data_IF_596163190160
#
_entry.id   IF_596163190160
#
_cell.length_a   1.000
_cell.length_b   1.000
_cell.length_c   1.000
_cell.angle_alpha   90.00
_cell.angle_beta   90.00
_cell.angle_gamma   90.00
#
_symmetry.space_group_name_H-M   'P 1'
#
loop_
_entity.id
_entity.type
_entity.pdbx_description
1 polymer ?
#
# COMPACT_ATOMS: atom_id res chain seq x y z
N UNK A 1 -4.68 4.02 0.05
CA UNK A 1 -5.63 3.37 0.49
C UNK A 1 -4.97 1.65 0.18
N UNK A 2 -5.29 0.40 0.78
CA UNK A 2 -4.72 -0.46 0.75
C UNK A 2 -5.84 -1.30 1.25
N UNK A 3 -5.71 -3.31 0.79
CA UNK A 3 -6.82 -4.02 0.83
C UNK A 3 -5.81 -5.20 0.08
N UNK A 4 -6.13 -6.15 0.81
CA UNK A 4 -5.97 -7.65 0.88
C UNK A 4 -7.40 -8.45 0.63
N UNK A 5 -7.67 -9.24 -0.36
CA UNK A 5 -8.52 -9.74 -0.41
C UNK A 5 -8.49 -11.41 -0.63
N UNK A 6 -9.24 -12.13 0.19
CA UNK A 6 -8.55 -13.41 0.14
C UNK A 6 -10.44 -14.21 -0.58
N UNK A 7 -10.06 -14.79 -1.64
CA UNK A 7 -11.36 -15.52 -2.41
C UNK A 7 -12.07 -16.44 -1.42
N UNK A 8 -13.60 -16.57 -1.78
CA UNK A 8 -14.36 -17.96 -1.24
C UNK A 8 -13.24 -18.98 -0.95
N UNK A 9 -13.43 -20.13 -0.51
CA UNK A 9 -12.57 -21.15 -0.13
C UNK A 9 -10.99 -21.33 -0.82
N UNK A 10 -10.30 -19.91 0.12
CA UNK A 10 -8.91 -19.56 -0.51
C UNK A 10 -8.75 -19.64 -1.90
N UNK A 11 -9.27 -19.60 -2.85
CA UNK A 11 -8.43 -19.80 -4.01
C UNK A 11 -7.55 -19.06 -4.74
N UNK A 12 -7.43 -17.79 -3.60
CA UNK A 12 -6.51 -16.85 -4.25
C UNK A 12 -6.72 -15.75 -3.47
N UNK A 13 -5.90 -15.03 -3.18
CA UNK A 13 -5.55 -13.82 -2.72
C UNK A 13 -4.90 -13.08 -3.29
N UNK A 14 -5.79 -11.74 -3.28
CA UNK A 14 -5.77 -10.42 -4.32
C UNK A 14 -5.16 -9.73 -2.91
N UNK A 15 -4.15 -8.47 -3.94
CA UNK A 15 -3.61 -7.54 -3.30
C UNK A 15 -3.15 -6.40 -3.61
N UNK A 16 -4.26 -5.24 -3.02
CA UNK A 16 -3.52 -3.63 -3.87
C UNK A 16 -3.50 -2.79 -3.09
N UNK A 17 -3.18 -1.27 -3.51
CA UNK A 17 -2.67 -0.20 -2.74
C UNK A 17 -2.74 0.80 -3.80
N UNK A 18 -3.28 1.98 -3.38
CA UNK A 18 -3.22 3.31 -4.06
C UNK A 18 -2.30 4.10 -2.98
N UNK A 19 -1.26 4.85 -3.95
CA UNK A 19 -0.82 6.25 -3.33
C UNK A 19 -1.96 7.38 -3.10
N UNK A 20 -2.19 8.16 -2.14
CA UNK A 20 -2.56 9.26 -1.72
C UNK A 20 -1.43 10.33 -1.92
N UNK A 21 -1.45 11.42 -2.48
CA UNK A 21 -0.50 12.19 -2.68
C UNK A 21 -0.89 13.70 -3.29
N UNK A 22 -0.02 14.53 -3.42
CA UNK A 22 -0.16 16.16 -4.08
C UNK A 22 -0.49 15.53 -5.81
N UNK A 23 -0.78 15.42 -6.72
CA UNK A 23 -0.26 15.29 -8.47
C UNK A 23 0.78 16.04 -8.41
N UNK A 24 1.59 16.69 -7.70
CA UNK A 24 2.73 17.09 -8.18
C UNK A 24 3.76 15.73 -8.15
N UNK A 25 3.15 14.75 -7.50
CA UNK A 25 4.34 13.72 -7.45
C UNK A 25 3.30 12.33 -8.34
N UNK A 26 2.84 12.98 -9.08
CA UNK A 26 2.00 11.76 -9.62
C UNK A 26 2.68 11.41 -10.79
N UNK A 27 3.86 12.19 -11.36
CA UNK A 27 4.73 12.13 -12.37
C UNK A 27 5.68 12.80 -12.29
N UNK A 28 7.40 12.40 -12.67
CA UNK A 28 7.73 10.70 -13.41
C UNK A 28 7.37 9.87 -12.38
N UNK A 29 6.66 8.61 -12.76
CA UNK A 29 6.94 7.24 -11.89
C UNK A 29 7.92 6.38 -12.34
N UNK A 30 7.99 5.70 -11.90
CA UNK A 30 9.04 4.33 -11.97
C UNK A 30 8.85 3.19 -11.63
N UNK A 31 8.19 1.76 -11.86
CA UNK A 31 8.51 0.70 -11.35
C UNK A 31 9.71 -0.31 -10.96
N UNK A 32 10.55 -0.03 -10.18
CA UNK A 32 11.71 -0.66 -10.49
C UNK A 32 11.69 -2.43 -9.96
N UNK A 33 12.63 -3.01 -10.67
CA UNK A 33 13.32 -4.24 -10.43
C UNK A 33 14.47 -4.56 -10.07
N UNK A 34 15.15 -4.73 -8.47
CA UNK A 34 16.58 -4.62 -8.06
C UNK A 34 16.33 -6.29 -7.90
N UNK A 35 17.51 -6.76 -8.26
CA UNK A 35 17.64 -8.16 -8.11
C UNK A 35 19.48 -7.99 -7.52
N UNK A 36 19.32 -7.93 -6.34
CA UNK A 36 20.78 -7.61 -5.50
C UNK A 36 20.90 -9.07 -4.64
N UNK A 37 22.59 -9.56 -4.40
CA UNK A 37 22.97 -10.40 -3.64
C UNK A 37 22.60 -10.02 -2.16
N UNK A 38 22.22 -10.73 -1.37
CA UNK A 38 22.07 -10.84 -0.05
C UNK A 38 22.45 -11.83 0.89
N UNK A 39 23.02 -11.66 1.89
CA UNK A 39 23.64 -12.77 2.93
C UNK A 39 22.52 -13.45 3.80
N UNK A 40 22.62 -14.92 3.85
CA UNK A 40 21.40 -15.19 4.25
C UNK A 40 22.41 -16.68 4.89
N UNK A 41 23.09 -16.33 6.10
CA UNK A 41 23.78 -16.91 7.16
C UNK A 41 25.11 -17.05 5.95
N UNK A 42 25.52 -18.17 5.60
CA UNK A 42 26.50 -18.56 4.79
C UNK A 42 26.46 -18.65 3.32
N UNK A 43 25.00 -17.96 2.89
CA UNK A 43 24.59 -18.71 1.65
C UNK A 43 24.43 -17.02 1.01
N UNK A 44 25.19 -16.38 -0.25
CA UNK A 44 24.52 -15.61 -0.87
C UNK A 44 23.21 -15.58 -1.77
N UNK A 45 22.09 -15.47 -1.87
CA UNK A 45 21.02 -14.96 -2.11
C UNK A 45 21.04 -13.97 -3.21
N UNK A 46 20.56 -14.25 -4.19
CA UNK A 46 19.64 -13.24 -5.27
C UNK A 46 18.45 -13.22 -4.86
N UNK A 47 18.27 -12.44 -4.54
CA UNK A 47 16.68 -11.27 -4.02
C UNK A 47 16.09 -10.44 -4.79
N UNK A 48 15.01 -10.06 -5.65
CA UNK A 48 14.84 -9.30 -6.42
C UNK A 48 13.40 -8.42 -5.79
N UNK A 49 13.60 -7.38 -5.13
CA UNK A 49 12.86 -6.69 -4.85
C UNK A 49 12.01 -5.99 -5.55
N UNK A 50 10.49 -5.76 -6.33
CA UNK A 50 9.89 -5.28 -7.06
C UNK A 50 8.87 -4.02 -6.90
N UNK A 51 8.89 -2.86 -6.87
CA UNK A 51 8.35 -1.84 -6.23
C UNK A 51 8.05 -0.65 -7.25
N UNK A 52 6.93 0.08 -7.13
CA UNK A 52 6.22 1.53 -7.46
C UNK A 52 7.44 2.41 -6.39
N UNK A 53 7.87 3.31 -7.16
CA UNK A 53 8.35 4.93 -7.43
C UNK A 53 8.85 5.87 -7.79
N UNK A 54 9.98 6.99 -7.69
CA UNK A 54 9.61 7.84 -8.48
C UNK A 54 11.52 7.92 -8.59
N UNK A 55 11.94 8.99 -9.71
CA UNK A 55 13.43 9.15 -9.61
C UNK A 55 14.15 9.39 -8.80
N UNK A 56 15.34 8.76 -8.33
CA UNK A 56 16.11 9.25 -7.45
C UNK A 56 15.74 8.38 -5.72
N UNK A 57 14.32 7.73 -5.74
CA UNK A 57 14.40 6.76 -4.87
C UNK A 57 15.10 5.67 -5.19
N UNK A 58 15.62 5.07 -3.78
CA UNK A 58 16.19 3.45 -3.49
C UNK A 58 14.67 2.71 -3.11
N UNK A 59 13.90 3.68 -2.36
CA UNK A 59 12.50 2.84 -1.87
C UNK A 59 11.49 2.93 -2.39
N UNK A 60 10.37 2.60 -2.22
CA UNK A 60 8.91 2.75 -2.39
C UNK A 60 8.57 4.28 -1.56
N UNK A 61 7.82 4.86 -1.69
CA UNK A 61 7.45 6.01 -0.46
C UNK A 61 5.98 5.71 -0.88
N UNK A 62 5.29 4.96 -1.37
CA UNK A 62 4.06 4.54 -1.56
C UNK A 62 3.08 3.79 -0.30
N UNK A 63 3.55 2.58 0.18
CA UNK A 63 4.58 1.68 -0.10
C UNK A 63 3.54 0.48 -0.81
N UNK A 64 4.53 -0.12 -2.10
CA UNK A 64 4.10 -0.88 -2.31
C UNK A 64 5.51 -1.68 -2.46
N UNK A 65 5.90 -3.37 -1.80
CA UNK A 65 6.74 -4.19 -2.56
C UNK A 65 6.26 -5.36 -2.68
N UNK A 66 6.93 -6.38 -3.87
CA UNK A 66 7.14 -7.42 -3.58
C UNK A 66 8.51 -8.37 -3.63
N UNK A 67 8.73 -8.84 -2.39
CA UNK A 67 10.37 -9.31 -2.12
C UNK A 67 10.41 -10.64 -2.32
N UNK A 68 11.53 -11.38 -3.41
CA UNK A 68 11.21 -12.74 -3.92
C UNK A 68 12.84 -13.19 -3.83
N UNK A 69 12.96 -14.30 -3.19
CA UNK A 69 13.94 -15.06 -4.02
C UNK A 69 13.78 -16.65 -3.56
N UNK A 70 14.47 -17.48 -3.68
CA UNK A 70 14.57 -19.42 -3.34
C UNK A 70 13.95 -19.53 -1.68
N UNK A 71 13.94 -18.30 -1.08
CA UNK A 71 13.20 -18.75 0.16
C UNK A 71 12.53 -18.07 1.06
N UNK A 72 11.88 -16.64 -0.06
CA UNK A 72 10.93 -15.55 0.52
C UNK A 72 10.11 -15.30 -0.33
N UNK A 73 9.46 -15.06 -0.36
CA UNK A 73 7.93 -14.32 -1.20
C UNK A 73 7.35 -13.53 -0.42
N UNK A 74 7.71 -12.28 -0.30
CA UNK A 74 6.37 -11.48 0.43
C UNK A 74 5.97 -10.32 -0.10
N UNK A 75 4.81 -9.77 0.35
CA UNK A 75 4.44 -8.37 -0.46
C UNK A 75 4.02 -7.81 0.77
N UNK A 76 4.96 -6.19 0.41
CA UNK A 76 4.62 -5.29 1.73
C UNK A 76 3.98 -4.22 1.28
N UNK A 77 2.92 -3.64 2.00
CA UNK A 77 1.96 -2.79 1.86
C UNK A 77 1.86 -1.72 3.07
N UNK A 78 2.17 -0.45 2.95
CA UNK A 78 1.59 0.22 3.88
C UNK A 78 0.49 0.95 3.84
N UNK A 79 -0.28 1.54 5.07
CA UNK A 79 -0.85 2.83 4.86
C UNK A 79 -0.60 3.93 6.13
N UNK A 80 -0.35 5.35 5.25
CA UNK A 80 0.35 5.81 6.81
C UNK A 80 -0.56 6.12 8.21
N UNK A 81 -0.65 6.42 8.85
CA UNK A 81 -1.11 7.30 10.28
C UNK A 81 -0.51 8.25 10.21
N UNK A 82 -1.85 9.10 10.82
CA UNK A 82 -1.24 10.60 11.53
C UNK A 82 -0.77 10.33 12.82
N UNK A 83 -0.45 11.50 13.52
CA UNK A 83 0.17 11.74 15.03
C UNK A 83 -0.75 12.72 15.27
N UNK A 84 -1.85 12.89 15.82
CA UNK A 84 -2.19 13.92 16.38
C UNK A 84 -2.53 14.43 18.02
N UNK A 85 -1.55 13.06 18.80
CA UNK A 85 -1.21 13.84 20.00
C UNK A 85 0.21 14.35 20.07
N UNK A 86 0.34 15.81 19.72
CA UNK A 86 1.77 16.09 19.88
C UNK A 86 2.99 15.98 20.82
N UNK A 87 2.42 15.84 22.00
CA UNK A 87 2.92 14.80 22.94
C UNK A 87 3.76 13.87 22.95
N UNK A 88 3.67 13.02 21.77
CA UNK A 88 4.06 11.69 20.98
C UNK A 88 5.49 12.15 20.36
N UNK A 89 5.35 13.55 19.80
CA UNK A 89 7.20 13.44 19.30
C UNK A 89 8.48 13.78 20.14
N UNK A 90 7.79 13.77 21.31
CA UNK A 90 8.88 14.21 22.63
C UNK A 90 9.87 12.68 22.30
N UNK A 91 9.05 11.80 21.92
CA UNK A 91 9.88 10.31 21.75
C UNK A 91 10.89 10.17 21.01
N UNK A 92 11.04 10.84 19.72
CA UNK A 92 11.65 11.32 18.63
C UNK A 92 13.41 11.23 18.93
N UNK A 93 14.16 10.97 18.29
CA UNK A 93 15.46 11.25 18.88
C UNK A 93 16.42 10.61 17.29
N UNK A 94 17.53 11.77 16.95
CA UNK A 94 18.30 11.45 15.91
C UNK A 94 19.21 10.37 16.02
N UNK A 95 19.44 9.23 17.21
CA UNK A 95 19.81 8.03 18.08
C UNK A 95 18.94 7.10 17.49
N UNK A 96 18.47 6.88 15.95
CA UNK A 96 17.24 5.96 15.30
C UNK A 96 17.83 5.70 14.15
N UNK A 97 17.11 4.78 13.07
CA UNK A 97 17.03 5.01 12.02
C UNK A 97 16.18 4.92 10.98
N UNK A 98 16.04 5.93 9.70
CA UNK A 98 14.70 6.83 9.72
C UNK A 98 13.89 5.06 8.57
N UNK A 99 12.47 5.30 8.82
CA UNK A 99 11.59 4.48 8.14
C UNK A 99 12.28 3.73 6.77
N UNK A 100 12.33 4.49 5.95
CA UNK A 100 12.74 4.22 4.66
C UNK A 100 13.63 3.19 4.51
N UNK A 101 15.15 3.47 5.87
CA UNK A 101 16.06 2.67 5.67
C UNK A 101 15.74 1.46 6.03
N UNK A 102 14.55 1.22 7.07
CA UNK A 102 14.52 0.31 8.14
C UNK A 102 13.47 -0.67 7.60
N UNK A 103 12.71 -0.07 6.41
CA UNK A 103 12.37 -1.21 5.31
C UNK A 103 12.99 -1.37 4.33
N UNK A 104 13.86 -0.88 3.82
CA UNK A 104 15.30 -1.46 2.81
C UNK A 104 16.02 -2.63 3.85
N UNK A 105 16.35 -2.46 4.69
CA UNK A 105 16.99 -3.77 5.98
C UNK A 105 15.94 -5.07 5.88
N UNK A 106 14.72 -4.82 5.76
CA UNK A 106 13.52 -5.69 6.48
C UNK A 106 13.21 -6.07 5.06
N UNK A 107 13.33 -5.70 3.93
CA UNK A 107 12.95 -5.66 2.73
C UNK A 107 14.52 -7.14 2.02
N UNK A 108 15.57 -6.70 2.61
CA UNK A 108 16.52 -7.28 2.23
C UNK A 108 17.42 -8.61 2.96
N UNK A 109 16.69 -8.49 4.49
CA UNK A 109 17.05 -9.67 5.13
C UNK A 109 15.88 -10.46 5.74
N UNK A 110 14.64 -9.89 5.84
CA UNK A 110 13.25 -11.28 5.89
C UNK A 110 13.45 -12.19 5.02
N UNK A 111 12.88 -13.35 5.29
CA UNK A 111 12.50 -14.18 4.69
C UNK A 111 10.55 -14.68 5.27
N UNK A 112 10.16 -14.31 6.00
CA UNK A 112 8.92 -14.40 6.48
C UNK A 112 8.33 -13.47 6.74
N UNK A 113 6.90 -13.14 6.97
CA UNK A 113 5.89 -11.84 7.74
C UNK A 113 7.05 -11.71 9.21
N UNK A 114 7.09 -12.93 10.47
CA UNK A 114 7.06 -12.13 11.78
C UNK A 114 8.46 -11.87 11.66
N UNK A 115 9.72 -12.37 10.55
CA UNK A 115 11.16 -11.52 10.45
C UNK A 115 11.19 -10.18 9.91
N UNK A 116 10.18 -9.81 9.02
CA UNK A 116 10.13 -8.53 8.28
C UNK A 116 10.07 -7.52 9.77
N UNK A 117 8.55 -7.59 9.99
CA UNK A 117 8.24 -7.26 11.14
C UNK A 117 8.80 -6.60 12.20
N UNK A 118 10.32 -8.00 13.03
CA UNK A 118 11.49 -8.14 13.56
C UNK A 118 12.66 -6.83 13.14
N UNK A 119 13.08 -7.42 11.67
CA UNK A 119 14.20 -6.30 11.26
C UNK A 119 13.40 -4.67 11.21
N UNK A 120 12.18 -4.43 10.85
CA UNK A 120 11.61 -3.26 10.43
C UNK A 120 11.53 -2.64 12.17
N UNK A 121 11.50 -3.26 12.73
CA UNK A 121 11.26 -2.92 14.48
C UNK A 121 12.66 -2.45 15.30
N UNK A 122 13.75 -2.44 14.71
CA UNK A 122 14.91 -2.31 14.96
C UNK A 122 15.32 -0.96 14.81
N UNK A 123 15.56 -0.37 15.67
CA UNK A 123 16.33 1.14 15.97
C UNK A 123 14.52 2.55 15.48
N UNK A 124 13.95 2.11 15.77
CA UNK A 124 12.42 2.82 15.46
C UNK A 124 12.76 4.84 15.36
N UNK A 125 12.73 4.86 14.20
CA UNK A 125 12.77 6.33 14.45
C UNK A 125 11.25 7.23 14.90
N UNK A 126 10.44 6.72 15.14
CA UNK A 126 8.96 7.06 15.35
C UNK A 126 8.54 8.56 13.77
N UNK A 127 9.37 8.37 12.66
CA UNK A 127 8.98 8.91 11.70
C UNK A 127 8.22 8.21 10.45
N UNK A 128 7.20 8.65 9.88
CA UNK A 128 6.81 8.51 8.17
C UNK A 128 6.07 7.13 9.38
N UNK A 129 5.05 7.31 10.31
CA UNK A 129 4.15 6.22 10.82
C UNK A 129 3.35 5.83 10.26
N UNK A 130 3.77 4.56 10.25
CA UNK A 130 2.35 3.67 9.02
C UNK A 130 1.95 2.50 10.08
N UNK A 131 0.88 1.72 9.36
CA UNK A 131 0.29 0.32 9.39
C UNK A 131 0.85 0.14 8.01
N UNK A 132 1.93 -1.14 8.90
CA UNK A 132 2.79 -2.23 7.67
C UNK A 132 1.68 -3.78 7.55
N UNK A 133 1.76 -4.07 6.12
CA UNK A 133 0.98 -5.41 6.07
C UNK A 133 1.98 -6.28 5.23
N UNK A 134 1.96 -7.56 6.14
CA UNK A 134 3.31 -8.66 5.14
C UNK A 134 2.27 -9.60 5.14
N UNK A 135 2.40 -9.79 3.61
CA UNK A 135 2.27 -11.50 3.48
C UNK A 135 3.02 -12.27 3.22
N UNK A 136 3.36 -13.38 3.76
CA UNK A 136 4.01 -14.33 3.36
C UNK A 136 3.52 -15.39 2.09
N UNK A 137 3.57 -15.12 0.80
CA UNK A 137 3.41 -16.09 0.19
C UNK A 137 3.33 -17.53 0.10
N UNK A 138 5.04 -17.91 0.68
CA UNK A 138 5.35 -19.39 0.92
C UNK A 138 4.39 -20.06 1.36
N UNK A 139 3.11 -19.35 2.42
CA UNK A 139 2.54 -20.27 3.49
C UNK A 139 1.07 -20.18 2.79
N UNK A 140 0.90 -19.16 1.63
CA UNK A 140 -0.39 -19.64 1.26
C UNK A 140 -0.16 -20.77 0.11
N UNK A 141 -1.63 -21.39 0.73
CA UNK A 141 -1.93 -22.75 -0.27
C UNK A 141 -3.33 -22.76 -0.72
N UNK A 142 -3.38 -22.27 -1.70
CA UNK A 142 -4.29 -22.55 -2.67
C UNK A 142 -5.37 -23.98 -2.19
N UNK A 143 -6.54 -23.59 -1.49
CA UNK A 143 -7.49 -24.28 -1.40
C UNK A 143 -7.32 -24.82 0.42
N UNK A 144 -6.47 -24.08 0.71
CA UNK A 144 -6.24 -24.72 2.47
C UNK A 144 -6.15 -23.62 3.05
N UNK A 145 -7.08 -23.45 4.42
CA UNK A 145 -6.69 -22.73 5.65
C UNK A 145 -5.48 -22.01 5.53
N UNK A 146 -5.43 -20.60 5.57
CA UNK A 146 -3.92 -20.00 5.95
C UNK A 146 -3.43 -20.24 7.50
N UNK A 147 -2.32 -20.85 7.20
CA UNK A 147 -1.42 -20.94 8.48
C UNK A 147 -1.06 -19.61 9.32
N UNK A 148 -0.71 -19.64 10.44
CA UNK A 148 -0.17 -18.69 11.23
C UNK A 148 0.95 -18.05 10.74
N UNK A 149 1.10 -16.74 11.02
CA UNK A 149 2.16 -16.19 10.09
C UNK A 149 2.22 -15.84 8.64
N UNK A 150 1.01 -16.05 8.14
CA UNK A 150 1.14 -15.78 6.97
C UNK A 150 0.42 -14.44 6.53
N UNK A 151 -0.21 -13.69 7.48
CA UNK A 151 -0.24 -12.05 7.32
C UNK A 151 0.10 -11.28 8.48
N UNK A 152 0.74 -10.44 8.68
CA UNK A 152 1.38 -10.04 9.80
C UNK A 152 0.75 -8.28 9.25
N UNK A 153 0.57 -7.66 10.36
CA UNK A 153 0.09 -6.09 10.51
C UNK A 153 0.98 -5.57 11.56
N UNK A 154 1.48 -4.61 11.28
CA UNK A 154 2.84 -3.75 12.16
C UNK A 154 2.41 -1.93 12.18
N UNK A 155 2.43 -1.56 13.35
CA UNK A 155 1.93 -0.01 13.28
C UNK A 155 2.92 0.83 14.44
N UNK A 156 3.67 1.45 13.97
CA UNK A 156 4.68 2.35 13.77
C UNK A 156 4.40 3.88 14.19
N UNK A 157 4.39 4.12 15.81
CA UNK A 157 4.07 5.65 16.31
C UNK A 157 5.19 6.01 17.41
N UNK A 158 5.05 7.85 17.28
CA UNK A 158 6.48 7.97 17.97
C UNK A 158 6.83 7.30 19.12
N UNK A 159 7.96 6.42 19.56
CA UNK A 159 7.75 5.70 20.81
C UNK A 159 7.10 4.58 20.80
N UNK A 160 5.93 3.76 19.98
CA UNK A 160 5.65 2.60 19.97
C UNK A 160 5.74 1.90 18.82
N UNK A 161 6.12 0.63 18.79
CA UNK A 161 5.73 -0.43 17.66
C UNK A 161 4.68 -1.16 18.24
N UNK A 162 3.14 -1.64 17.54
CA UNK A 162 2.88 -3.58 17.40
C UNK A 162 3.11 -3.61 16.59
N UNK A 163 3.13 -5.82 16.53
CA UNK A 163 3.26 -6.12 15.44
C UNK A 163 2.67 -7.96 16.09
N UNK A 164 1.39 -7.70 14.89
CA UNK A 164 0.90 -9.42 15.49
C UNK A 164 0.42 -9.87 14.05
N UNK A 165 0.22 -11.24 14.28
CA UNK A 165 -0.43 -12.39 13.36
C UNK A 165 -1.88 -12.00 13.64
N UNK A 166 -2.15 -11.61 12.04
CA UNK A 166 -3.86 -11.36 11.11
C UNK A 166 -4.20 -12.23 10.29
N UNK A 167 -2.88 -13.53 10.23
CA UNK A 167 -3.66 -14.69 9.20
C UNK A 167 -5.42 -15.36 9.73
N UNK A 168 -5.62 -15.65 11.00
CA UNK A 168 -6.95 -15.71 11.22
C UNK A 168 -8.07 -15.09 11.18
N UNK A 169 -7.63 -13.46 11.10
CA UNK A 169 -8.48 -11.91 10.73
C UNK A 169 -9.11 -12.11 9.62
N UNK A 170 -7.97 -12.45 8.58
CA UNK A 170 -7.80 -12.31 7.08
C UNK A 170 -8.81 -13.95 6.74
N UNK A 171 -8.54 -14.72 7.08
CA UNK A 171 -9.68 -15.77 7.35
C UNK A 171 -9.94 -15.91 7.70
N UNK A 172 -10.88 -15.29 8.91
CA UNK A 172 -12.85 -15.56 8.90
C UNK A 172 -13.21 -13.96 8.46
N UNK A 173 -12.54 -13.05 7.89
CA UNK A 173 -13.21 -11.70 7.67
C UNK A 173 -13.39 -11.76 5.74
N UNK A 174 -12.40 -12.46 5.61
CA UNK A 174 -12.10 -12.61 4.15
C UNK A 174 -10.86 -11.08 3.21
N UNK A 175 -11.09 -10.50 4.29
CA UNK A 175 -10.48 -9.20 3.73
C UNK A 175 -9.73 -8.81 5.24
N UNK A 176 -8.36 -7.53 4.63
CA UNK A 176 -7.97 -6.68 5.77
C UNK A 176 -7.71 -4.99 4.72
N UNK A 177 -8.63 -4.33 5.01
CA UNK A 177 -8.75 -3.07 3.97
C UNK A 177 -7.50 -2.02 5.23
N UNK A 178 -6.71 -1.16 4.66
CA UNK A 178 -6.13 0.08 5.74
C UNK A 178 -6.22 1.49 4.70
N UNK A 179 -6.54 2.43 5.50
CA UNK A 179 -7.16 3.50 4.58
C UNK A 179 -6.58 4.79 6.06
N UNK A 180 -5.24 4.51 6.47
CA UNK A 180 -4.57 5.59 7.30
C UNK A 180 -5.12 5.81 8.80
N UNK A 181 -6.02 4.57 9.29
CA UNK A 181 -6.45 4.90 10.54
C UNK A 181 -5.87 3.66 11.27
N UNK A 182 -5.38 3.93 12.24
CA UNK A 182 -4.82 2.78 13.47
C UNK A 182 -5.89 1.70 13.39
N UNK A 183 -5.48 0.44 13.49
CA UNK A 183 -5.70 -0.60 13.77
C UNK A 183 -5.93 -1.20 15.53
N UNK A 184 -4.74 -1.42 16.12
CA UNK A 184 -4.50 -1.16 17.19
C UNK A 184 -4.84 0.07 18.68
N UNK A 185 -5.68 -0.47 19.24
CA UNK A 185 -5.88 0.77 20.47
C UNK A 185 -5.28 1.63 20.80
N UNK A 186 -3.90 0.53 21.15
CA UNK A 186 -2.66 1.56 21.88
C UNK A 186 -2.25 2.37 20.95
N UNK A 187 -2.03 1.64 19.73
CA UNK A 187 -1.61 2.69 18.46
C UNK A 187 -2.10 4.12 18.29
N UNK A 188 -3.28 3.72 18.37
CA UNK A 188 -4.65 4.45 18.30
C UNK A 188 -4.71 5.42 19.16
N UNK A 189 -4.41 4.90 20.54
CA UNK A 189 -4.33 5.73 22.16
C UNK A 189 -2.74 6.37 21.94
N UNK A 190 -1.70 6.11 21.17
CA UNK A 190 -0.49 6.70 20.87
C UNK A 190 -0.10 7.89 20.10
N UNK A 191 -1.57 7.38 19.17
CA UNK A 191 -1.48 8.70 17.91
C UNK A 191 -2.26 9.67 18.41
N UNK A 192 -2.96 9.70 19.20
CA UNK A 192 -4.22 10.35 19.33
C UNK A 192 -4.94 10.23 18.47
N UNK A 193 -5.63 9.61 17.72
CA UNK A 193 -6.38 9.25 16.46
C UNK A 193 -7.90 8.79 17.32
N UNK A 194 -8.74 9.46 17.11
CA UNK A 194 -10.25 9.20 17.57
C UNK A 194 -11.51 9.15 16.76
N UNK A 195 -10.62 8.53 15.03
CA UNK A 195 -11.79 7.41 14.52
C UNK A 195 -11.75 6.35 14.55
N UNK A 196 -12.78 5.49 14.42
CA UNK A 196 -12.62 4.27 15.27
C UNK A 196 -12.19 3.75 13.76
N UNK A 197 -11.56 2.53 13.52
CA UNK A 197 -11.10 2.05 12.46
C UNK A 197 -11.68 0.89 11.61
N UNK A 198 -12.75 0.37 12.35
CA UNK A 198 -13.97 -0.65 11.79
C UNK A 198 -14.72 0.36 11.61
N UNK A 199 -15.67 1.07 11.35
CA UNK A 199 -16.38 2.42 10.96
C UNK A 199 -16.14 3.70 10.21
N UNK A 200 -14.76 4.24 9.88
CA UNK A 200 -14.71 4.99 9.46
C UNK A 200 -15.12 4.97 8.30
N UNK A 201 -15.35 6.20 7.05
CA UNK A 201 -16.30 6.42 5.77
C UNK A 201 -15.53 4.81 4.91
N UNK A 202 -13.63 4.72 5.09
CA UNK A 202 -12.90 4.10 3.98
C UNK A 202 -13.81 2.50 4.32
N UNK A 203 -13.39 2.60 5.78
CA UNK A 203 -13.86 1.10 6.05
C UNK A 203 -15.08 0.82 5.91
N UNK A 204 -16.30 1.73 5.42
CA UNK A 204 -17.57 1.01 5.36
C UNK A 204 -17.27 0.34 3.51
N UNK A 205 -17.11 1.91 2.56
CA UNK A 205 -16.74 1.56 1.12
C UNK A 205 -15.91 0.09 1.26
N UNK A 206 -14.53 -0.22 2.10
CA UNK A 206 -14.48 -1.99 1.45
C UNK A 206 -15.22 -2.93 1.94
N UNK A 207 -15.75 -2.86 3.35
CA UNK A 207 -17.18 -3.68 3.36
C UNK A 207 -17.82 -3.72 2.69
N UNK A 208 -18.39 -2.89 1.88
CA UNK A 208 -19.50 -2.85 0.60
C UNK A 208 -18.83 -3.23 -0.34
N UNK A 209 -18.06 -3.01 -0.89
CA UNK A 209 -17.09 -3.59 -2.21
C UNK A 209 -16.47 -4.55 -2.08
N UNK A 210 -15.11 -4.71 -1.01
CA UNK A 210 -14.90 -5.87 -1.36
C UNK A 210 -15.56 -7.90 -2.08
N UNK A 211 -16.61 -7.39 -1.28
CA UNK A 211 -17.60 -9.06 -2.34
C UNK A 211 -17.24 -9.05 -3.41
N UNK A 212 -17.34 -8.00 -4.02
CA UNK A 212 -17.77 -8.17 -5.71
C UNK A 212 -16.08 -8.90 -6.11
N UNK A 213 -15.05 -8.49 -5.56
CA UNK A 213 -13.49 -8.98 -5.91
C UNK A 213 -13.44 -10.80 -5.92
N UNK A 214 -13.64 -10.66 -7.48
CA UNK A 214 -13.47 -12.16 -7.75
C UNK A 214 -12.15 -12.48 -9.00
N UNK A 215 -11.51 -11.42 -9.06
CA UNK A 215 -10.97 -11.32 -10.68
C UNK A 215 -9.99 -10.49 -10.19
N UNK A 216 -9.10 -10.11 -10.60
CA UNK A 216 -7.40 -9.42 -10.66
C UNK A 216 -8.34 -7.65 -11.27
N UNK A 217 -9.07 -8.00 -12.06
CA UNK A 217 -9.76 -7.08 -13.03
C UNK A 217 -11.02 -6.32 -12.00
N UNK A 218 -11.88 -7.10 -11.20
CA UNK A 218 -12.54 -6.65 -10.33
C UNK A 218 -11.76 -6.05 -8.66
N UNK A 219 -10.55 -6.61 -8.34
CA UNK A 219 -9.63 -5.60 -7.55
C UNK A 219 -9.26 -4.72 -8.05
N UNK A 220 -8.73 -4.45 -9.39
CA UNK A 220 -8.14 -3.10 -9.61
C UNK A 220 -9.73 -2.27 -9.63
N UNK A 221 -10.85 -2.00 -9.92
CA UNK A 221 -11.86 -1.79 -10.27
C UNK A 221 -12.72 -1.13 -8.44
N UNK A 222 -11.83 -1.72 -7.41
CA UNK A 222 -12.12 -1.49 -6.30
C UNK A 222 -11.02 -0.96 -5.60
N UNK A 223 -10.05 -0.86 -6.12
CA UNK A 223 -8.83 -0.16 -5.78
C UNK A 223 -8.54 1.49 -6.09
N UNK A 224 -9.35 1.23 -7.50
CA UNK A 224 -9.39 3.01 -8.04
C UNK A 224 -10.72 3.33 -8.54
N UNK A 225 -11.28 2.73 -7.48
CA UNK A 225 -12.83 3.34 -7.31
C UNK A 225 -13.40 4.64 -6.68
N UNK A 226 -13.82 5.26 -6.81
CA UNK A 226 -14.16 7.29 -7.01
C UNK A 226 -15.72 6.58 -7.93
N UNK A 227 -16.57 6.40 -7.43
CA UNK A 227 -18.00 6.52 -7.60
C UNK A 227 -18.94 7.22 -6.87
N UNK A 228 -18.42 8.54 -6.37
CA UNK A 228 -19.08 9.07 -4.96
C UNK A 228 -20.64 9.83 -5.41
N UNK A 229 -21.19 10.21 -6.56
CA UNK A 229 -22.10 10.53 -6.67
C UNK A 229 -23.15 9.84 -6.94
N UNK A 230 -23.10 8.68 -7.04
CA UNK A 230 -23.94 7.42 -6.63
C UNK A 230 -23.62 6.74 -5.48
N UNK A 231 -22.62 6.89 -4.68
CA UNK A 231 -22.47 6.41 -3.51
C UNK A 231 -23.40 6.71 -2.10
N UNK A 232 -23.97 5.78 -0.94
CA UNK A 232 -24.81 6.19 -0.01
C UNK A 232 -23.80 6.31 1.03
N UNK A 233 -22.18 6.01 0.78
CA UNK A 233 -20.87 6.18 1.78
C UNK A 233 -21.05 7.38 2.09
N UNK A 234 -20.16 7.79 0.32
CA UNK A 234 -19.09 8.84 -0.29
C UNK A 234 -20.15 9.52 -0.44
N UNK A 235 -19.80 10.40 0.01
CA UNK A 235 -20.56 12.56 -0.42
C UNK A 235 -19.46 13.77 -1.05
N UNK A 236 -18.29 13.09 -1.43
CA UNK A 236 -17.50 14.19 -1.74
C UNK A 236 -16.05 13.19 -3.38
N UNK A 237 -15.54 13.56 -3.78
CA UNK A 237 -15.03 13.32 -4.53
C UNK A 237 -13.90 12.87 -3.93
N UNK A 238 -13.42 13.27 -2.70
CA UNK A 238 -12.10 12.98 -1.47
C UNK A 238 -12.61 11.77 -0.59
N UNK A 239 -13.67 11.35 -0.39
CA UNK A 239 -14.66 10.55 0.19
C UNK A 239 -14.84 9.01 -0.30
N UNK A 240 -13.26 8.75 -1.28
CA UNK A 240 -13.49 7.50 -1.92
C UNK A 240 -11.83 6.73 -1.68
N UNK A 241 -12.30 4.75 -2.31
CA UNK A 241 -10.86 4.88 -2.34
C UNK A 241 -9.77 5.27 -2.60
N UNK A 242 -9.99 5.79 -4.25
CA UNK A 242 -9.02 6.47 -4.55
C UNK A 242 -9.35 8.65 -4.88
N UNK A 243 -9.11 8.95 -4.03
CA UNK A 243 -9.47 10.00 -3.98
C UNK A 243 -8.92 11.19 -5.35
N UNK A 244 -10.44 12.10 -5.38
CA UNK A 244 -9.97 13.64 -6.64
C UNK A 244 -10.34 14.55 -6.42
N UNK A 245 -9.53 14.90 -5.33
CA UNK A 245 -9.37 16.53 -4.78
C UNK A 245 -9.94 17.29 -5.86
N UNK A 246 -9.42 17.43 -6.94
CA UNK A 246 -9.38 18.38 -7.97
C UNK A 246 -10.61 18.06 -8.89
N UNK A 247 -12.03 17.10 -8.32
CA UNK A 247 -12.91 17.60 -8.84
C UNK A 247 -14.13 18.02 -8.26
N UNK A 248 -13.80 18.40 -6.35
CA UNK A 248 -14.60 19.21 -5.71
C UNK A 248 -14.56 20.92 -6.29
N UNK A 249 -15.72 20.85 -5.50
CA UNK A 249 -15.77 22.63 -5.49
C UNK A 249 -14.68 23.64 -5.42
N UNK A 250 -14.69 23.50 -3.88
CA UNK A 250 -13.19 24.15 -4.46
C UNK A 250 -11.81 23.01 -4.42
N UNK A 251 -11.34 23.14 -5.70
CA UNK A 251 -10.53 21.88 -6.27
C UNK A 251 -9.06 21.73 -5.54
N UNK A 252 -8.52 21.12 -5.16
CA UNK A 252 -7.18 20.75 -4.88
C UNK A 252 -6.71 19.38 -4.92
N UNK A 253 -5.12 19.58 -6.37
CA UNK A 253 -4.40 19.13 -7.20
C UNK A 253 -4.05 18.15 -5.74
N UNK A 254 -4.70 17.01 -5.59
CA UNK A 254 -4.16 15.83 -4.74
C UNK A 254 -5.13 14.63 -4.64
N UNK A 255 -4.73 13.84 -4.03
CA UNK A 255 -5.68 12.40 -4.06
C UNK A 255 -5.15 11.17 -4.41
N UNK A 256 -5.40 10.33 -4.96
CA UNK A 256 -5.47 9.07 -5.28
C UNK A 256 -4.18 9.34 -6.94
N UNK A 257 -2.37 9.01 -6.92
CA UNK A 257 -1.96 9.56 -7.71
C UNK A 257 -1.52 8.13 -8.44
N UNK A 258 -1.62 6.47 -8.14
CA UNK A 258 -1.47 5.80 -8.62
C UNK A 258 -2.35 4.78 -7.94
N UNK A 259 -2.35 3.66 -8.43
CA UNK A 259 -2.65 1.84 -8.00
C UNK A 259 -1.83 1.06 -8.52
N UNK A 260 -1.93 0.04 -7.72
CA UNK A 260 -0.60 -1.27 -7.94
C UNK A 260 -1.95 -2.17 -7.31
N UNK A 261 -1.95 -3.55 -8.27
CA UNK A 261 -2.87 -4.77 -7.81
C UNK A 261 -1.86 -5.90 -8.17
N UNK A 262 -2.04 -6.85 -7.31
CA UNK A 262 -1.52 -8.32 -7.53
C UNK A 262 -2.08 -9.54 -6.99
N UNK A 263 -1.66 -10.62 -7.12
CA UNK A 263 -2.45 -11.88 -6.45
C UNK A 263 -1.41 -12.71 -6.38
N UNK A 264 -1.76 -13.34 -5.00
CA UNK A 264 -0.64 -15.21 -5.10
C UNK A 264 -0.18 -15.95 -6.63
N UNK A 265 -1.34 -15.48 -7.06
CA UNK A 265 -1.14 -16.21 -8.95
C UNK A 265 -0.07 -15.65 -9.38
N UNK A 266 -0.22 -14.11 -9.87
CA UNK A 266 0.78 -13.47 -10.37
C UNK A 266 2.00 -13.31 -10.21
N UNK A 267 1.88 -13.44 -8.72
CA UNK A 267 3.47 -12.85 -7.94
C UNK A 267 4.27 -14.89 -8.00
N UNK A 268 3.64 -15.52 -8.13
CA UNK A 268 3.80 -17.29 -8.65
C UNK A 268 4.49 -17.03 -10.17
N UNK A 269 3.67 -16.13 -10.95
CA UNK A 269 3.69 -16.33 -11.93
C UNK A 269 4.55 -15.19 -12.79
N UNK A 270 5.90 -15.01 -12.23
CA UNK A 270 7.03 -14.05 -12.65
C UNK A 270 6.82 -13.11 -12.00
N UNK A 271 6.43 -12.51 -10.82
CA UNK A 271 5.93 -11.24 -9.74
C UNK A 271 5.62 -10.18 -10.81
N UNK A 272 4.91 -10.61 -11.34
CA UNK A 272 3.93 -9.49 -11.99
C UNK A 272 2.71 -8.81 -11.26
N UNK A 273 2.95 -7.39 -10.93
CA UNK A 273 2.15 -6.71 -10.80
C UNK A 273 1.57 -5.81 -12.16
N UNK A 274 0.13 -5.51 -11.66
CA UNK A 274 -0.98 -4.26 -12.35
C UNK A 274 -0.64 -3.01 -11.80
N UNK A 275 -0.14 -2.10 -13.04
CA UNK A 275 -0.18 -0.87 -12.24
C UNK A 275 -0.63 0.10 -13.28
N UNK A 276 -1.82 1.30 -12.23
CA UNK A 276 -1.54 2.41 -13.62
C UNK A 276 -0.78 3.53 -12.91
N UNK A 277 -0.81 4.29 -13.63
CA UNK A 277 -0.09 6.06 -12.82
C UNK A 277 -1.60 6.71 -13.42
N UNK A 278 -1.16 7.81 -11.98
CA UNK A 278 -2.21 9.11 -12.02
C UNK A 278 -3.41 8.89 -11.09
N UNK A 279 -4.55 9.68 -11.25
CA UNK A 279 -5.96 9.82 -10.71
C UNK A 279 -6.49 8.88 -11.45
N UNK A 280 -7.46 8.29 -10.39
CA UNK A 280 -8.34 7.09 -11.11
C UNK A 280 -9.75 7.94 -12.53
N UNK A 281 -9.59 7.37 -13.44
CA UNK A 281 -10.42 7.48 -14.78
C UNK A 281 -11.61 6.45 -14.60
N UNK A 282 -11.63 5.79 -13.95
CA UNK A 282 -12.79 5.02 -14.14
C UNK A 282 -14.24 5.04 -13.76
N UNK A 283 -14.49 5.69 -13.04
CA UNK A 283 -15.79 6.60 -12.72
C UNK A 283 -15.69 8.23 -13.15
N UNK A 284 -15.16 8.41 -13.67
CA UNK A 284 -14.20 10.46 -13.35
C UNK A 284 -13.84 10.44 -14.28
N UNK A 285 -13.93 11.88 -15.10
CA UNK A 285 -12.73 12.09 -15.80
C UNK A 285 -10.96 12.05 -15.92
N UNK A 286 -10.88 11.66 -16.66
CA UNK A 286 -8.91 11.69 -16.53
C UNK A 286 -8.78 13.50 -16.27
N UNK A 287 -7.60 13.41 -15.33
CA UNK A 287 -6.84 14.32 -14.66
C UNK A 287 -5.90 14.81 -15.72
N UNK A 288 -6.09 16.45 -16.33
CA UNK A 288 -5.82 16.99 -17.20
C UNK A 288 -4.95 18.71 -16.51
N UNK A 289 -3.88 18.81 -16.55
CA UNK A 289 -3.49 20.32 -16.26
C UNK A 289 -3.74 21.61 -17.35
N UNK A 290 -4.48 20.90 -18.52
CA UNK A 290 -4.97 21.96 -19.16
C UNK A 290 -6.50 22.07 -18.53
N UNK A 291 -6.72 23.10 -18.72
CA UNK A 291 -8.66 24.07 -18.62
C UNK A 291 -8.47 24.47 -17.44
N UNK A 292 -9.09 23.75 -16.47
CA UNK A 292 -8.90 24.13 -15.06
C UNK A 292 -7.86 24.09 -14.27
N UNK A 293 -6.35 23.57 -14.79
CA UNK A 293 -5.59 24.11 -13.84
C UNK A 293 -4.57 24.58 -14.95
N UNK A 294 -4.80 25.17 -15.70
CA UNK A 294 -3.64 25.81 -16.78
C UNK A 294 -2.97 26.32 -16.11
N UNK A 295 -3.44 28.03 -15.48
CA UNK A 295 -2.65 28.33 -14.57
C UNK A 295 -2.21 28.26 -13.34
N UNK A 296 -2.20 27.27 -12.75
CA UNK A 296 -1.62 26.36 -11.66
C UNK A 296 -0.40 26.82 -11.60
N UNK A 297 0.01 26.51 -10.28
CA UNK A 297 1.47 26.84 -9.71
C UNK A 297 2.09 25.67 -8.52
N UNK A 298 1.10 24.35 -8.97
CA UNK A 298 2.12 23.00 -8.72
C UNK A 298 3.01 22.73 -9.57
N UNK A 299 4.16 22.35 -9.00
CA UNK A 299 5.37 21.79 -9.65
C UNK A 299 4.76 20.82 -10.99
N UNK A 300 4.69 20.41 -11.51
CA UNK A 300 4.57 19.32 -12.86
C UNK A 300 5.13 19.40 -14.04
N UNK A 301 6.56 19.39 -14.05
CA UNK A 301 7.28 19.54 -15.45
C UNK A 301 7.64 17.80 -15.40
N UNK A 302 7.54 17.53 -16.67
CA UNK A 302 7.57 16.07 -17.30
C UNK A 302 6.21 15.56 -17.12
N UNK A 303 5.63 15.96 -16.67
CA UNK A 303 4.18 15.17 -16.46
C UNK A 303 3.26 15.11 -17.82
N UNK A 304 2.61 13.71 -18.26
CA UNK A 304 1.80 14.47 -19.50
C UNK A 304 0.75 15.10 -19.58
N UNK A 305 0.05 15.68 -20.56
CA UNK A 305 -1.04 16.50 -20.34
C UNK A 305 -2.10 16.59 -19.54
N UNK A 306 -2.54 15.25 -19.72
CA UNK A 306 -3.48 14.57 -18.85
C UNK A 306 -3.23 12.88 -18.50
N UNK A 307 -3.50 12.69 -17.08
CA UNK A 307 -3.71 11.22 -17.05
C UNK A 307 -4.82 10.27 -17.38
N UNK A 308 -4.66 9.39 -18.33
CA UNK A 308 -5.47 8.88 -18.78
C UNK A 308 -4.85 7.54 -19.45
N UNK A 309 -4.20 7.39 -18.92
CA UNK A 309 -3.17 5.89 -18.32
C UNK A 309 -4.16 4.68 -17.94
N UNK A 310 -4.34 4.01 -19.47
CA UNK A 310 -4.43 2.06 -18.99
C UNK A 310 -3.66 1.43 -17.48
N UNK A 311 -4.16 0.01 -17.34
CA UNK A 311 -4.03 -0.47 -16.53
C UNK A 311 -2.33 -1.82 -17.08
N UNK A 312 -1.20 -1.51 -16.69
CA UNK A 312 -0.42 -2.31 -17.60
C UNK A 312 1.13 -3.52 -16.61
N UNK A 313 1.00 -4.39 -16.99
CA UNK A 313 2.01 -5.25 -16.49
C UNK A 313 3.03 -4.53 -15.78
N UNK A 314 3.66 -4.86 -14.90
CA UNK A 314 5.24 -4.76 -14.38
C UNK A 314 5.53 -6.13 -13.73
N UNK A 315 6.68 -6.94 -14.39
CA UNK A 315 7.13 -7.74 -14.37
C UNK A 315 8.46 -7.45 -14.57
N UNK A 316 9.75 -8.09 -13.13
CA UNK A 316 11.30 -8.51 -13.70
C UNK A 316 11.16 -8.89 -15.16
N UNK A 317 12.28 -8.44 -16.20
CA UNK A 317 12.97 -8.56 -17.19
C UNK A 317 13.67 -9.99 -17.05
N UNK A 318 13.23 -11.17 -16.50
CA UNK A 318 13.93 -12.55 -16.62
C UNK A 318 14.58 -12.78 -17.42
N UNK A 319 16.02 -12.31 -17.88
CA UNK A 319 16.69 -12.40 -18.50
C UNK A 319 17.81 -13.84 -18.77
#
# INVERSE_FOLDING_TARGET
>A
SALFKLTESNQELYFGHDTWDTYATAAPRSFKHLTLPVWSGEAALKRTVSFSSSPGFLVSIDDYYVVKDEKSSLVVIETSNNIYRHSAYSALTPQSVMCFARTAVANALAVDAPGWAKWFSGYPSGTYNNQWMVLDLNKFVKGQPLANDTFWVLEEVPGLIHAEDQSSWLQEKRYWGSYNVAFYPETRKAAGEVQNHSTCMRARLFASLQPSITSAEAMESVMAWNDYQNSSIAHSPSEAIMARGDLAAMPRTGGGIDSKVGSASSIAEGMCTRARAGPTNDDQPPFCWEGRFEHSSTPHMGHPVCFDFDWAPFKPNVS
#
